data_IF_920834690219
#
_entry.id   IF_920834690219
#
_cell.length_a   1.000
_cell.length_b   1.000
_cell.length_c   1.000
_cell.angle_alpha   90.00
_cell.angle_beta   90.00
_cell.angle_gamma   90.00
#
_symmetry.space_group_name_H-M   'P 1'
#
loop_
_entity.id
_entity.type
_entity.pdbx_description
1 polymer ?
#
# COMPACT_ATOMS: atom_id res chain seq x y z
N UNK A 1 24.25 -1.44 -3.94
CA UNK A 1 24.06 -0.04 -4.04
C UNK A 1 22.84 0.38 -3.23
N UNK A 2 22.48 1.04 -2.20
CA UNK A 2 21.05 1.88 -2.05
C UNK A 2 21.03 2.98 -3.00
N UNK A 3 20.11 3.49 -3.57
CA UNK A 3 19.67 4.32 -4.21
C UNK A 3 19.78 5.47 -3.51
N UNK A 4 19.87 6.71 -4.41
CA UNK A 4 19.87 8.16 -3.98
C UNK A 4 18.08 8.03 -3.21
N UNK A 5 17.96 8.72 -2.09
CA UNK A 5 16.44 8.77 -1.61
C UNK A 5 16.16 10.14 -2.57
N UNK A 6 16.53 11.11 -2.81
CA UNK A 6 16.75 12.24 -3.31
C UNK A 6 16.41 12.21 -5.39
N UNK A 7 16.56 10.63 -5.58
CA UNK A 7 15.89 10.41 -7.05
C UNK A 7 14.75 9.51 -7.07
N UNK A 8 13.59 9.32 -6.13
CA UNK A 8 12.86 8.89 -6.18
C UNK A 8 11.71 9.62 -6.54
N UNK A 9 11.17 9.13 -7.67
CA UNK A 9 9.64 9.37 -8.63
C UNK A 9 8.54 8.81 -7.68
N UNK A 10 7.34 9.35 -7.01
CA UNK A 10 6.79 9.49 -6.41
C UNK A 10 5.04 9.59 -7.60
N UNK A 11 4.18 9.21 -7.60
CA UNK A 11 2.73 9.13 -8.31
C UNK A 11 1.76 8.72 -7.71
N UNK A 12 1.14 9.27 -7.90
CA UNK A 12 -1.16 8.66 -7.64
C UNK A 12 -1.14 8.59 -8.58
N UNK A 13 -2.06 6.98 -8.63
CA UNK A 13 -3.22 6.62 -9.61
C UNK A 13 -2.36 6.03 -10.66
N UNK A 14 -0.82 6.40 -10.60
CA UNK A 14 -0.07 4.81 -11.49
C UNK A 14 -0.10 3.42 -11.06
N UNK A 15 -1.05 3.01 -11.29
CA UNK A 15 -1.03 1.19 -11.23
C UNK A 15 -0.59 0.29 -11.22
N UNK A 16 0.67 0.04 -10.85
CA UNK A 16 1.84 -1.01 -11.04
C UNK A 16 0.89 -2.52 -11.96
N UNK A 17 1.75 -2.74 -12.99
CA UNK A 17 1.62 -3.53 -13.73
C UNK A 17 1.61 -5.20 -12.92
N UNK A 18 1.17 -6.40 -13.34
CA UNK A 18 0.82 -7.76 -12.63
C UNK A 18 2.15 -7.72 -11.81
N UNK A 19 3.56 -8.05 -12.81
CA UNK A 19 4.82 -8.61 -13.04
C UNK A 19 5.55 -7.62 -11.90
N UNK A 20 5.51 -6.31 -11.68
CA UNK A 20 6.13 -5.55 -10.53
C UNK A 20 5.55 -5.65 -9.39
N UNK A 21 4.15 -6.08 -9.39
CA UNK A 21 3.48 -6.08 -7.84
C UNK A 21 3.43 -7.33 -7.30
N UNK A 22 3.64 -7.76 -7.95
CA UNK A 22 4.37 -9.67 -7.41
C UNK A 22 5.78 -9.30 -6.96
N UNK A 23 6.52 -9.22 -8.27
CA UNK A 23 8.01 -8.89 -7.49
C UNK A 23 8.07 -7.86 -6.03
N UNK A 24 7.54 -6.64 -6.08
CA UNK A 24 7.59 -5.86 -4.80
C UNK A 24 6.92 -6.75 -3.45
N UNK A 25 5.68 -7.20 -3.57
CA UNK A 25 4.78 -8.00 -2.70
C UNK A 25 6.31 -9.08 -2.25
N UNK A 26 6.99 -9.97 -3.02
CA UNK A 26 7.54 -11.27 -2.66
C UNK A 26 8.73 -10.46 -2.11
N UNK A 27 9.03 -9.32 -3.00
CA UNK A 27 10.69 -9.10 -1.54
C UNK A 27 10.25 -8.15 -0.61
N UNK A 28 9.10 -7.64 -0.34
CA UNK A 28 8.81 -7.08 0.81
C UNK A 28 8.44 -8.20 1.98
N UNK A 29 8.08 -9.31 1.50
CA UNK A 29 7.50 -10.80 2.34
C UNK A 29 6.02 -11.03 2.57
N UNK A 30 5.28 -10.06 1.96
CA UNK A 30 3.56 -10.05 1.80
C UNK A 30 3.18 -11.14 1.53
N UNK A 31 3.71 -12.66 1.11
CA UNK A 31 2.89 -13.67 0.67
C UNK A 31 2.72 -13.68 -0.56
N UNK A 32 2.83 -15.02 -1.51
CA UNK A 32 2.37 -15.01 -2.88
C UNK A 32 1.17 -14.40 -3.25
N UNK A 33 0.73 -14.05 -4.25
CA UNK A 33 -0.70 -13.88 -5.20
C UNK A 33 -0.18 -14.64 -6.44
N UNK A 34 -1.39 -15.03 -6.83
CA UNK A 34 -1.41 -15.97 -8.17
C UNK A 34 -1.13 -14.79 -9.27
N UNK A 35 -0.79 -14.39 -10.73
CA UNK A 35 -0.94 -13.41 -11.53
C UNK A 35 -2.63 -12.85 -11.63
N UNK A 36 -3.33 -14.29 -11.92
CA UNK A 36 -4.42 -13.71 -11.76
C UNK A 36 -5.15 -12.92 -10.92
N UNK A 37 -5.23 -13.62 -9.46
CA UNK A 37 -5.64 -12.68 -8.27
C UNK A 37 -4.79 -11.38 -8.71
N UNK A 38 -3.52 -11.17 -8.91
CA UNK A 38 -3.05 -9.63 -8.72
C UNK A 38 -3.64 -8.69 -10.19
N UNK A 39 -4.06 -9.15 -11.31
CA UNK A 39 -4.36 -8.74 -12.49
C UNK A 39 -6.01 -7.74 -11.97
N UNK A 40 -7.25 -8.92 -11.22
CA UNK A 40 -8.16 -9.07 -10.52
C UNK A 40 -7.94 -7.62 -9.51
N UNK A 41 -7.27 -8.34 -8.65
CA UNK A 41 -7.28 -7.04 -8.03
C UNK A 41 -6.76 -5.92 -8.20
N UNK A 42 -5.65 -5.36 -8.72
CA UNK A 42 -5.22 -4.32 -9.59
C UNK A 42 -6.16 -3.56 -10.06
N UNK A 43 -7.24 -4.24 -10.99
CA UNK A 43 -8.03 -3.27 -11.53
C UNK A 43 -8.92 -3.47 -10.78
N UNK A 44 -9.33 -3.14 -9.59
CA UNK A 44 -10.30 -2.53 -8.41
C UNK A 44 -9.68 -1.62 -7.59
N UNK A 45 -8.38 -0.98 -8.00
CA UNK A 45 -7.81 -0.34 -7.17
C UNK A 45 -8.74 1.10 -7.05
N UNK A 46 -8.91 1.74 -5.70
CA UNK A 46 -9.79 3.02 -5.29
C UNK A 46 -8.26 3.80 -5.80
N UNK A 47 -7.61 3.78 -5.62
CA UNK A 47 -6.44 4.92 -5.15
C UNK A 47 -5.16 4.43 -4.82
N UNK A 48 -3.77 4.94 -5.58
CA UNK A 48 -2.26 3.61 -5.28
C UNK A 48 -1.70 4.86 -5.17
N UNK A 49 -0.24 4.68 -4.54
CA UNK A 49 0.56 5.60 -4.56
C UNK A 49 1.83 4.52 -4.68
N UNK A 50 2.50 4.63 -5.68
CA UNK A 50 3.64 3.98 -6.32
C UNK A 50 5.26 4.93 -6.12
N UNK A 51 6.04 4.53 -5.65
CA UNK A 51 7.56 4.51 -5.77
C UNK A 51 8.64 4.36 -6.35
N UNK A 52 8.86 4.69 -7.08
CA UNK A 52 9.88 4.06 -7.88
C UNK A 52 11.17 4.59 -8.03
N UNK A 53 12.44 3.81 -8.44
CA UNK A 53 13.77 4.50 -8.76
C UNK A 53 14.32 4.14 -9.98
N UNK A 54 14.32 5.28 -10.94
CA UNK A 54 14.05 5.29 -12.32
C UNK A 54 13.05 4.31 -13.17
N UNK A 55 12.76 3.40 -13.38
CA UNK A 55 11.78 2.50 -13.95
C UNK A 55 11.50 1.45 -12.99
N UNK A 56 11.56 0.98 -11.63
CA UNK A 56 11.86 -0.24 -10.75
C UNK A 56 11.07 0.30 -9.80
N UNK A 57 10.00 0.03 -10.09
CA UNK A 57 8.90 -0.09 -8.37
C UNK A 57 9.57 -0.87 -7.23
N UNK A 58 9.70 0.14 -6.04
CA UNK A 58 10.67 0.17 -5.03
C UNK A 58 9.65 0.40 -3.72
N UNK A 59 8.59 0.82 -3.94
CA UNK A 59 7.60 1.05 -2.96
C UNK A 59 5.90 1.05 -3.71
N UNK A 60 4.54 0.69 -2.68
CA UNK A 60 3.67 0.85 -3.24
C UNK A 60 2.42 1.00 -1.83
N UNK A 61 1.57 1.66 -2.35
CA UNK A 61 0.45 1.37 -1.63
C UNK A 61 -1.07 1.90 -1.87
N UNK A 62 -1.97 0.77 -1.43
CA UNK A 62 -3.46 0.56 -2.60
C UNK A 62 -4.37 0.90 -1.41
N UNK A 63 -5.75 1.28 -1.96
CA UNK A 63 -6.66 1.70 -1.09
C UNK A 63 -7.34 0.96 -2.25
N UNK A 64 -8.78 0.38 -1.36
CA UNK A 64 -9.85 -0.62 -2.35
C UNK A 64 -10.97 -0.33 -1.16
N UNK A 65 -12.22 -0.74 -1.88
CA UNK A 65 -13.47 -1.10 -1.42
C UNK A 65 -14.58 -0.60 -1.71
N UNK A 66 -15.36 0.59 -1.41
CA UNK A 66 -16.55 0.72 -2.34
C UNK A 66 -16.23 2.29 -2.46
N UNK A 67 -15.49 3.13 -1.80
CA UNK A 67 -15.48 4.49 -1.90
C UNK A 67 -16.54 5.36 -1.84
N UNK A 68 -16.87 5.10 -0.56
CA UNK A 68 -18.09 5.37 0.32
C UNK A 68 -18.53 5.32 2.22
N UNK A 69 -18.46 3.59 1.74
CA UNK A 69 -19.01 3.26 3.42
C UNK A 69 -17.61 2.20 4.27
N UNK A 70 -17.09 2.05 3.22
CA UNK A 70 -15.75 1.29 3.97
C UNK A 70 -14.67 1.20 2.62
N UNK A 71 -13.56 1.16 3.11
CA UNK A 71 -12.63 1.18 2.48
C UNK A 71 -11.17 0.54 3.05
N UNK A 72 -10.30 -0.40 2.61
CA UNK A 72 -9.47 -0.83 3.53
C UNK A 72 -7.26 -0.38 2.66
N UNK A 73 -7.38 0.27 3.29
CA UNK A 73 -5.57 0.52 2.62
C UNK A 73 -4.80 -1.04 2.63
N UNK A 74 -4.42 -1.17 1.92
CA UNK A 74 -3.82 -2.74 1.52
C UNK A 74 -2.18 -2.18 0.72
N UNK A 75 -1.30 -3.17 0.76
CA UNK A 75 -0.37 -3.60 0.39
C UNK A 75 0.95 -2.53 0.28
N UNK A 76 0.66 -2.13 1.23
CA UNK A 76 1.48 -1.21 1.83
C UNK A 76 3.48 -1.62 1.92
N UNK A 77 3.80 -1.86 0.59
CA UNK A 77 4.85 -2.41 0.59
C UNK A 77 6.66 -1.19 -0.04
N UNK A 78 7.82 -1.77 0.96
CA UNK A 78 8.60 -1.54 0.63
C UNK A 78 9.92 -2.28 0.25
N UNK A 79 10.27 -1.88 -0.67
CA UNK A 79 11.80 -3.00 -1.07
C UNK A 79 12.53 -2.90 0.16
N UNK A 80 13.62 -4.07 0.57
CA UNK A 80 14.43 -3.56 1.91
C UNK A 80 15.55 -2.76 1.18
N UNK A 81 16.03 -2.63 0.03
CA UNK A 81 16.77 -1.86 -0.35
C UNK A 81 16.69 -0.68 0.26
N UNK A 82 15.67 0.00 -0.25
CA UNK A 82 14.90 1.43 0.16
C UNK A 82 14.10 1.54 1.74
N UNK A 83 14.53 0.43 2.44
CA UNK A 83 13.75 0.92 3.72
C UNK A 83 14.64 2.25 4.63
N UNK A 84 14.09 2.58 5.99
CA UNK A 84 14.42 3.14 6.76
C UNK A 84 14.73 4.77 6.11
N UNK A 85 14.35 5.07 4.84
CA UNK A 85 14.15 6.17 4.54
C UNK A 85 12.88 6.84 4.23
N UNK A 86 11.86 6.31 5.51
CA UNK A 86 10.90 7.48 5.06
C UNK A 86 9.82 6.93 4.39
N UNK A 87 9.71 5.89 3.67
CA UNK A 87 9.30 5.83 2.01
C UNK A 87 7.58 5.02 2.40
N UNK A 88 7.69 4.38 3.67
CA UNK A 88 6.24 3.63 4.07
C UNK A 88 5.70 4.84 4.45
N UNK A 89 5.75 5.76 5.18
CA UNK A 89 5.24 6.95 5.92
C UNK A 89 4.81 7.83 5.06
N UNK A 90 5.66 8.56 4.15
CA UNK A 90 5.00 8.96 2.87
C UNK A 90 4.07 8.18 1.88
N UNK A 91 4.03 7.05 2.15
CA UNK A 91 2.97 6.33 0.70
C UNK A 91 1.81 5.97 2.10
N UNK A 92 1.70 5.92 3.10
CA UNK A 92 0.34 5.80 4.20
C UNK A 92 -0.02 7.32 4.43
N UNK A 93 0.78 8.42 4.81
CA UNK A 93 0.38 9.65 4.44
C UNK A 93 -0.28 10.55 3.29
N UNK A 94 -0.02 10.11 1.84
CA UNK A 94 -0.44 10.70 0.77
C UNK A 94 -1.46 9.74 0.72
N UNK A 95 -1.98 8.31 0.92
CA UNK A 95 -2.87 7.81 1.15
C UNK A 95 -4.24 8.52 1.95
N UNK A 96 -3.81 8.97 3.15
CA UNK A 96 -4.51 9.24 4.25
C UNK A 96 -5.00 10.74 3.66
N UNK A 97 -4.09 10.92 2.94
CA UNK A 97 -4.43 12.43 3.31
C UNK A 97 -5.71 12.60 1.31
N UNK A 98 -5.70 11.01 0.72
CA UNK A 98 -5.98 11.36 -0.56
C UNK A 98 -7.62 10.74 -0.08
N UNK A 99 -7.69 9.79 1.53
CA UNK A 99 -9.19 9.39 1.84
C UNK A 99 -9.56 10.51 2.47
N UNK A 100 -8.87 11.59 3.13
CA UNK A 100 -9.66 12.69 3.76
C UNK A 100 -9.88 13.85 2.63
N UNK A 101 -9.52 14.00 1.49
CA UNK A 101 -9.81 14.76 0.04
C UNK A 101 -11.17 14.32 -0.20
N UNK A 102 -10.77 12.79 -0.64
CA UNK A 102 -11.87 12.20 -1.73
C UNK A 102 -13.54 11.23 -0.97
N UNK A 103 -13.14 10.73 0.08
CA UNK A 103 -13.97 9.86 0.86
C UNK A 103 -15.07 10.83 1.55
N UNK A 104 -16.07 10.06 1.75
CA UNK A 104 -17.31 10.78 2.87
C UNK A 104 -16.31 11.13 4.28
N UNK A 105 -17.07 11.64 5.05
CA UNK A 105 -16.32 11.54 6.31
C UNK A 105 -16.77 10.58 7.33
N UNK A 106 -17.83 10.05 7.08
CA UNK A 106 -18.57 8.76 8.10
C UNK A 106 -17.78 7.35 7.35
N UNK A 107 -16.77 7.42 6.22
CA UNK A 107 -16.35 6.03 5.72
C UNK A 107 -15.28 5.34 6.68
N UNK A 108 -15.51 4.17 7.06
CA UNK A 108 -14.85 3.63 7.90
C UNK A 108 -13.42 3.35 6.99
N UNK A 109 -12.42 3.68 7.12
CA UNK A 109 -11.04 3.23 6.77
C UNK A 109 -10.25 2.42 7.52
N UNK A 110 -9.72 1.23 6.95
CA UNK A 110 -9.37 0.03 7.86
C UNK A 110 -7.99 -0.33 7.24
N UNK A 111 -7.17 -0.91 8.06
CA UNK A 111 -5.88 -1.67 7.26
C UNK A 111 -5.55 -3.00 8.54
N UNK A 112 -4.55 -4.19 7.72
CA UNK A 112 -4.26 -5.07 8.53
C UNK A 112 -2.98 -5.15 8.83
N UNK A 113 -2.29 -4.81 9.77
CA UNK A 113 -0.62 -4.35 10.01
C UNK A 113 -0.25 -5.76 10.36
N UNK A 114 0.70 -6.21 9.68
CA UNK A 114 2.37 -6.83 10.12
C UNK A 114 2.67 -6.97 11.68
N UNK A 115 2.79 -7.64 12.35
CA UNK A 115 3.21 -7.42 13.85
C UNK A 115 4.43 -6.48 13.68
N UNK A 116 5.48 -6.13 12.90
CA UNK A 116 6.39 -4.99 12.89
C UNK A 116 5.82 -3.75 12.13
N UNK A 117 4.52 -3.53 12.16
CA UNK A 117 4.14 -2.27 10.97
C UNK A 117 3.34 -1.25 12.48
N UNK A 118 2.88 -1.92 13.65
CA UNK A 118 1.79 -1.00 14.47
C UNK A 118 2.48 0.74 14.32
N UNK A 119 3.70 0.52 15.09
CA UNK A 119 3.82 2.03 15.24
C UNK A 119 4.06 3.25 13.99
N UNK A 120 4.28 2.85 12.68
CA UNK A 120 3.60 3.37 11.71
C UNK A 120 1.90 3.96 11.45
N UNK A 121 1.41 2.73 11.84
CA UNK A 121 -0.48 3.26 11.92
C UNK A 121 -0.58 3.61 12.64
N UNK A 122 0.05 3.68 13.89
CA UNK A 122 -0.39 4.56 15.57
C UNK A 122 -0.09 5.82 15.19
N UNK A 123 1.10 6.59 14.34
CA UNK A 123 1.47 7.74 14.36
C UNK A 123 0.43 8.27 13.25
N UNK A 124 0.37 7.54 12.73
CA UNK A 124 -0.71 7.99 11.37
C UNK A 124 -2.10 8.00 12.22
N UNK A 125 -2.25 8.13 12.90
CA UNK A 125 -3.76 7.95 13.99
C UNK A 125 -4.39 6.54 13.91
N UNK A 126 -3.98 5.62 13.61
CA UNK A 126 -4.54 4.22 13.44
C UNK A 126 -4.90 3.62 14.48
N UNK A 127 -6.15 3.35 14.92
CA UNK A 127 -6.76 2.58 16.52
C UNK A 127 -6.76 1.03 15.70
N UNK A 128 -6.02 0.42 17.07
CA UNK A 128 -5.96 -1.38 16.82
C UNK A 128 -7.45 -1.22 17.01
N UNK A 129 -8.29 -2.86 16.32
CA UNK A 129 -9.49 -3.00 16.42
C UNK A 129 -9.21 -4.43 16.20
N UNK A 130 -10.27 -5.71 16.61
CA UNK A 130 -10.74 -6.94 17.01
C UNK A 130 -11.27 -7.12 15.61
N UNK A 131 -10.05 -8.05 14.24
CA UNK A 131 -10.53 -8.18 13.24
C UNK A 131 -10.73 -9.97 12.84
N UNK A 132 -11.35 -10.56 12.02
CA UNK A 132 -11.72 -11.22 11.49
C UNK A 132 -11.52 -11.94 10.04
N UNK A 133 -10.64 -12.82 9.74
CA UNK A 133 -10.23 -13.42 8.55
C UNK A 133 -10.34 -14.69 8.55
N UNK A 134 -10.73 -15.57 6.90
CA UNK A 134 -10.51 -16.36 6.51
C UNK A 134 -9.89 -17.12 4.82
N UNK A 135 -9.23 -18.22 4.91
CA UNK A 135 -8.69 -18.08 3.87
C UNK A 135 -9.40 -18.84 2.84
N UNK A 136 -9.52 -18.68 1.49
CA UNK A 136 -10.02 -19.28 0.21
C UNK A 136 -9.13 -20.34 0.00
N UNK A 137 -9.85 -21.56 0.73
CA UNK A 137 -8.89 -22.53 0.18
C UNK A 137 -9.24 -23.33 -0.82
#
# INVERSE_FOLDING_TARGET
MKGDASALKWSEGDVPIVGEYLELRNIAGMGKRSPQAAAKGLEHTLHVVTVRDGARLVGMGRVVGDGGTAVTITDIAVDPGWRRLGIATGILNRITDWCRAELPRTCFVSLIADPGAFALYHKAGFEMRTGMAMKLE
#
